data_IF_804962898967
#
_entry.id   IF_804962898967
#
_cell.length_a   1.000
_cell.length_b   1.000
_cell.length_c   1.000
_cell.angle_alpha   90.00
_cell.angle_beta   90.00
_cell.angle_gamma   90.00
#
_symmetry.space_group_name_H-M   'P 1'
#
loop_
_entity.id
_entity.type
_entity.pdbx_description
1 polymer ?
#
# COMPACT_ATOMS: atom_id res chain seq x y z
N UNK A 1 -10.39 -5.38 -5.96
CA UNK A 1 -9.15 -5.25 -6.78
C UNK A 1 -8.93 -5.81 -8.02
N UNK A 2 -8.53 -7.70 -7.64
CA UNK A 2 -8.71 -8.02 -9.21
C UNK A 2 -9.67 -8.20 -9.92
N UNK A 3 -10.85 -8.21 -9.26
CA UNK A 3 -12.09 -7.85 -10.46
C UNK A 3 -11.75 -6.45 -10.73
N UNK A 4 -11.35 -5.80 -10.59
CA UNK A 4 -11.09 -4.16 -11.36
C UNK A 4 -10.19 -4.54 -12.59
N UNK A 5 -9.04 -5.38 -12.04
CA UNK A 5 -8.26 -4.94 -13.27
C UNK A 5 -8.73 -6.12 -13.98
N UNK A 6 -9.42 -7.14 -14.05
CA UNK A 6 -9.28 -7.65 -14.89
C UNK A 6 -11.26 -7.65 -15.72
N UNK A 7 -12.17 -6.67 -15.40
CA UNK A 7 -13.05 -5.75 -15.94
C UNK A 7 -12.37 -4.64 -16.61
N UNK A 8 -11.37 -4.19 -16.27
CA UNK A 8 -10.42 -3.61 -16.99
C UNK A 8 -11.17 -1.77 -16.75
N UNK A 9 -11.38 -1.67 -15.87
CA UNK A 9 -11.87 -0.40 -15.29
C UNK A 9 -11.60 -0.13 -13.47
N UNK A 10 -11.38 1.46 -13.22
CA UNK A 10 -11.18 1.10 -12.11
C UNK A 10 -12.18 1.93 -11.10
N UNK A 11 -13.09 2.42 -11.79
CA UNK A 11 -14.15 2.88 -11.11
C UNK A 11 -15.42 2.77 -11.58
N UNK A 12 -16.39 1.44 -11.48
CA UNK A 12 -17.10 0.81 -12.32
C UNK A 12 -18.23 1.49 -11.76
N UNK A 13 -18.34 2.10 -10.64
CA UNK A 13 -20.02 2.86 -9.93
C UNK A 13 -19.43 4.12 -9.74
N UNK A 14 -18.77 4.87 -10.88
CA UNK A 14 -18.98 6.43 -11.67
C UNK A 14 -20.07 6.37 -12.12
N UNK A 15 -20.49 7.46 -13.11
CA UNK A 15 -21.23 8.12 -12.21
C UNK A 15 -22.00 7.93 -11.22
N UNK A 16 -22.35 6.79 -11.06
CA UNK A 16 -23.77 6.01 -10.47
C UNK A 16 -23.94 6.78 -8.66
N UNK A 17 -22.46 6.40 -8.18
CA UNK A 17 -22.58 6.44 -6.30
C UNK A 17 -21.25 7.21 -6.10
N UNK A 18 -20.36 7.21 -7.36
CA UNK A 18 -19.13 7.81 -7.28
C UNK A 18 -19.11 9.04 -8.01
N UNK A 19 -19.38 10.37 -7.71
CA UNK A 19 -19.52 11.86 -8.51
C UNK A 19 -18.45 11.38 -9.39
N UNK A 20 -18.49 12.07 -10.61
CA UNK A 20 -17.18 12.32 -11.61
C UNK A 20 -17.64 13.52 -12.34
N UNK A 21 -16.54 13.96 -13.25
CA UNK A 21 -16.92 14.71 -14.21
C UNK A 21 -17.76 14.32 -15.52
N UNK A 22 -19.04 14.87 -16.31
CA UNK A 22 -18.89 14.04 -17.64
C UNK A 22 -18.89 14.17 -18.48
N UNK A 23 -17.61 13.40 -18.84
CA UNK A 23 -16.61 13.20 -20.01
C UNK A 23 -17.72 12.84 -20.96
N UNK A 24 -17.42 13.42 -22.11
CA UNK A 24 -18.20 13.45 -23.56
C UNK A 24 -17.34 12.04 -24.38
N UNK A 25 -16.19 12.23 -24.83
CA UNK A 25 -15.57 11.43 -25.85
C UNK A 25 -15.03 10.31 -25.37
N UNK A 26 -14.65 9.91 -24.06
CA UNK A 26 -13.85 8.68 -23.45
C UNK A 26 -13.51 8.53 -21.94
N UNK A 27 -13.98 7.61 -21.90
CA UNK A 27 -14.07 7.58 -20.04
C UNK A 27 -12.55 7.04 -19.50
N UNK A 28 -12.34 8.01 -18.86
CA UNK A 28 -10.53 7.50 -18.11
C UNK A 28 -10.75 7.04 -17.13
N UNK A 29 -11.46 6.51 -16.54
CA UNK A 29 -11.89 5.06 -15.38
C UNK A 29 -11.47 4.08 -16.66
N UNK A 30 -11.53 3.54 -17.49
CA UNK A 30 -11.42 2.58 -18.10
C UNK A 30 -9.58 2.11 -18.65
N UNK A 31 -9.11 0.81 -18.29
CA UNK A 31 -7.78 0.73 -18.27
C UNK A 31 -7.51 0.10 -19.80
N UNK A 32 -6.42 1.18 -20.58
CA UNK A 32 -6.17 1.19 -21.83
C UNK A 32 -4.68 0.05 -21.93
N UNK A 33 -4.11 -0.03 -20.83
CA UNK A 33 -2.84 -0.88 -20.61
C UNK A 33 -2.89 -1.37 -19.63
N UNK A 34 -2.60 -3.05 -19.24
CA UNK A 34 -2.39 -3.40 -17.92
C UNK A 34 -1.46 -3.00 -17.36
N UNK A 35 -1.45 -2.17 -16.00
CA UNK A 35 -0.38 -1.71 -15.24
C UNK A 35 0.79 -2.75 -14.46
N UNK A 36 1.90 -2.78 -14.39
CA UNK A 36 2.84 -3.46 -13.56
C UNK A 36 2.60 -3.07 -11.73
N UNK A 37 1.77 -2.20 -11.69
CA UNK A 37 1.56 -2.52 -10.32
C UNK A 37 0.21 -1.61 -9.87
N UNK A 38 -0.65 -2.14 -9.18
CA UNK A 38 -1.79 -1.51 -8.96
C UNK A 38 -2.45 -1.58 -7.81
N UNK A 39 -2.46 -0.04 -7.30
CA UNK A 39 -2.79 -0.07 -5.70
C UNK A 39 -3.82 0.95 -5.64
N UNK A 40 -4.57 0.38 -4.12
CA UNK A 40 -5.51 0.88 -3.40
C UNK A 40 -5.31 1.77 -2.29
N UNK A 41 -5.18 2.66 -1.84
CA UNK A 41 -5.49 3.63 -0.70
C UNK A 41 -6.41 3.35 0.64
N UNK A 42 -6.24 3.75 1.55
CA UNK A 42 -7.03 3.64 2.86
C UNK A 42 -8.02 2.91 3.32
N UNK A 43 -6.99 1.47 2.92
CA UNK A 43 -7.48 0.18 3.08
C UNK A 43 -7.77 0.03 4.81
N UNK A 44 -8.23 -0.73 5.50
CA UNK A 44 -8.58 -1.22 6.86
C UNK A 44 -7.04 -1.82 7.22
N UNK A 45 -6.35 -2.70 6.08
CA UNK A 45 -5.21 -3.36 6.61
C UNK A 45 -4.50 -2.85 5.06
N UNK A 46 -2.97 -3.06 5.62
CA UNK A 46 -2.11 -3.29 4.30
C UNK A 46 -1.59 -4.69 3.82
N UNK A 47 -1.57 -4.61 2.44
CA UNK A 47 -1.31 -6.28 2.10
C UNK A 47 -0.90 -6.06 0.79
N UNK A 48 -0.23 -6.90 0.04
CA UNK A 48 0.09 -6.98 -0.84
C UNK A 48 -0.08 -8.85 -1.90
N UNK A 49 -0.14 -8.38 -2.94
CA UNK A 49 -0.48 -9.77 -3.70
C UNK A 49 0.05 -9.77 -5.29
N UNK A 50 0.28 -10.63 -5.75
CA UNK A 50 0.72 -10.58 -7.36
C UNK A 50 -0.05 -11.55 -7.84
N UNK A 51 -0.64 -10.81 -9.44
CA UNK A 51 -1.06 -11.78 -10.02
C UNK A 51 -0.98 -11.63 -11.63
N UNK A 52 -1.48 -12.91 -11.94
CA UNK A 52 -0.84 -12.75 -13.61
C UNK A 52 -1.81 -12.51 -14.03
N UNK A 53 -2.01 -11.94 -15.44
CA UNK A 53 -2.78 -11.37 -15.82
C UNK A 53 -2.71 -12.04 -17.97
N UNK A 54 -3.84 -12.50 -18.02
CA UNK A 54 -3.56 -12.54 -19.94
C UNK A 54 -4.05 -12.13 -20.46
N UNK A 55 -3.13 -11.63 -21.15
CA UNK A 55 -3.43 -10.39 -22.30
C UNK A 55 -3.73 -11.06 -24.08
N UNK A 56 -4.68 -10.91 -24.68
CA UNK A 56 -4.46 -10.84 -26.16
C UNK A 56 -3.55 -10.09 -26.88
N UNK A 57 -2.43 -10.11 -27.55
CA UNK A 57 -1.93 -9.38 -28.51
C UNK A 57 -2.46 -9.28 -29.13
N UNK A 58 -3.11 -7.62 -29.60
CA UNK A 58 -3.92 -6.95 -30.50
C UNK A 58 -3.09 -6.96 -31.53
N UNK A 59 -1.94 -6.92 -31.75
CA UNK A 59 -0.88 -6.33 -32.91
C UNK A 59 -0.31 -8.02 -33.47
N UNK A 60 -0.75 -8.90 -33.03
CA UNK A 60 -0.71 -10.31 -33.63
C UNK A 60 -1.82 -11.13 -34.61
N UNK A 61 -1.86 -10.69 -36.17
CA UNK A 61 -2.80 -10.90 -36.72
C UNK A 61 -2.67 -12.27 -37.22
N UNK A 62 -1.76 -13.48 -36.85
CA UNK A 62 -1.56 -14.52 -37.62
C UNK A 62 -1.30 -15.69 -36.82
N UNK A 63 -2.07 -15.65 -35.17
CA UNK A 63 -1.98 -17.23 -33.77
C UNK A 63 -3.26 -16.39 -32.86
N UNK A 64 -4.20 -17.31 -32.90
CA UNK A 64 -4.87 -16.75 -32.19
C UNK A 64 -4.85 -17.75 -30.86
N UNK A 65 -3.48 -18.04 -30.32
CA UNK A 65 -3.16 -18.69 -29.35
C UNK A 65 -2.06 -18.49 -28.44
N UNK A 66 -1.18 -17.32 -28.76
CA UNK A 66 -0.06 -16.43 -28.24
C UNK A 66 -0.86 -15.76 -27.10
N UNK A 67 -0.61 -16.23 -26.06
CA UNK A 67 -1.31 -14.93 -24.72
C UNK A 67 0.29 -15.22 -23.70
N UNK A 68 0.25 -13.12 -23.78
CA UNK A 68 1.44 -12.34 -23.05
C UNK A 68 0.86 -12.35 -21.90
N UNK A 69 1.21 -13.34 -21.00
CA UNK A 69 1.15 -13.37 -19.45
C UNK A 69 1.79 -12.21 -18.55
N UNK A 70 1.13 -10.96 -18.33
CA UNK A 70 1.75 -9.94 -17.59
C UNK A 70 2.14 -10.06 -16.12
N UNK A 71 2.62 -10.23 -15.28
CA UNK A 71 2.52 -10.09 -13.63
C UNK A 71 2.29 -8.61 -13.45
N UNK A 72 1.31 -8.71 -12.55
CA UNK A 72 0.58 -7.08 -11.84
C UNK A 72 0.88 -7.70 -10.27
N UNK A 73 1.33 -6.47 -10.03
CA UNK A 73 1.50 -6.56 -8.02
C UNK A 73 0.33 -5.36 -7.77
N UNK A 74 -0.38 -6.22 -6.90
CA UNK A 74 -1.90 -5.59 -6.55
C UNK A 74 -1.04 -5.10 -4.70
N UNK A 75 -1.04 -4.08 -4.62
CA UNK A 75 -1.15 -3.46 -3.25
C UNK A 75 -2.26 -2.50 -2.71
N UNK A 76 -2.76 -2.92 -1.54
CA UNK A 76 -4.07 -2.31 -0.31
C UNK A 76 -3.01 -1.84 0.17
N UNK A 77 -3.14 -0.73 1.08
CA UNK A 77 -2.20 0.49 2.07
C UNK A 77 -3.02 1.21 2.82
N UNK A 78 -2.54 0.95 4.14
CA UNK A 78 -3.42 1.14 4.98
C UNK A 78 -3.85 2.48 5.14
N UNK A 79 -4.85 2.87 6.06
CA UNK A 79 -4.85 4.31 6.81
C UNK A 79 -3.72 4.43 7.21
N UNK A 80 -2.93 5.87 6.99
CA UNK A 80 -1.19 6.02 7.76
C UNK A 80 -1.73 6.35 9.35
N UNK A 81 -2.51 7.31 9.36
CA UNK A 81 -2.94 8.02 10.63
C UNK A 81 -3.44 6.46 11.63
N UNK A 82 -3.92 6.13 11.35
CA UNK A 82 -4.43 4.92 12.41
C UNK A 82 -3.34 3.59 12.53
N UNK A 83 -2.65 3.17 11.61
CA UNK A 83 -2.25 2.51 11.74
C UNK A 83 -0.42 2.72 11.88
N UNK A 84 0.49 3.57 11.22
CA UNK A 84 1.58 3.66 11.01
C UNK A 84 2.55 3.23 10.80
N UNK A 85 1.69 2.76 9.45
CA UNK A 85 2.20 1.36 8.64
C UNK A 85 2.22 2.06 6.96
N UNK A 86 3.68 2.19 6.56
CA UNK A 86 4.10 2.38 5.12
C UNK A 86 4.92 1.03 4.85
N UNK A 87 4.07 1.01 3.20
CA UNK A 87 4.94 -0.16 2.14
C UNK A 87 5.97 0.58 1.06
N UNK A 88 7.13 -0.10 1.07
CA UNK A 88 8.32 -0.01 0.02
C UNK A 88 7.82 -0.97 -0.62
N UNK A 89 8.63 -0.42 -2.25
CA UNK A 89 8.11 -1.01 -3.21
C UNK A 89 9.61 -0.93 -3.67
N UNK A 90 9.86 -2.22 -4.30
CA UNK A 90 11.45 -2.06 -4.93
C UNK A 90 10.80 -1.79 -6.68
N UNK A 91 11.50 -1.15 -7.24
CA UNK A 91 10.74 -0.96 -8.62
C UNK A 91 11.58 -1.97 -9.57
N UNK A 92 12.81 -2.50 -9.19
CA UNK A 92 13.42 -3.99 -9.79
C UNK A 92 12.59 -4.94 -10.13
N UNK A 93 12.30 -5.34 -8.61
CA UNK A 93 11.74 -6.86 -8.39
C UNK A 93 10.81 -6.74 -8.02
N UNK A 94 9.93 -5.67 -8.02
CA UNK A 94 8.07 -5.73 -7.40
C UNK A 94 7.65 -6.16 -6.04
N UNK A 95 9.09 -6.62 -5.26
CA UNK A 95 8.79 -7.01 -4.04
C UNK A 95 8.39 -5.83 -2.82
N UNK A 96 7.69 -6.24 -1.77
CA UNK A 96 6.68 -5.39 -0.95
C UNK A 96 7.77 -5.42 0.29
N UNK A 97 8.04 -4.57 1.24
CA UNK A 97 8.37 -4.60 2.81
C UNK A 97 7.75 -3.49 3.55
N UNK A 98 6.47 -4.06 4.77
CA UNK A 98 5.92 -3.23 5.59
C UNK A 98 7.00 -2.58 6.51
N UNK A 99 7.09 -0.86 6.55
CA UNK A 99 7.73 -0.30 7.79
C UNK A 99 6.50 -0.01 8.63
N UNK A 100 6.78 -0.33 10.01
CA UNK A 100 5.79 0.27 10.82
C UNK A 100 6.58 1.06 12.03
N UNK A 101 6.14 2.08 11.72
CA UNK A 101 6.47 3.62 13.02
C UNK A 101 5.74 3.28 14.26
N UNK A 102 6.47 3.56 15.16
CA UNK A 102 5.70 3.42 16.43
C UNK A 102 6.73 4.63 17.39
N UNK A 103 5.57 5.43 18.31
CA UNK A 103 6.12 6.38 19.22
C UNK A 103 6.89 5.52 20.75
N UNK A 104 8.54 5.64 20.66
CA UNK A 104 9.02 5.21 21.82
C UNK A 104 8.54 6.03 22.97
N UNK A 105 7.43 5.58 23.90
CA UNK A 105 6.94 5.98 25.27
C UNK A 105 8.52 6.65 26.05
N UNK A 106 8.83 7.30 26.44
CA UNK A 106 10.08 7.42 27.52
C UNK A 106 9.29 6.95 28.90
N UNK A 107 10.96 5.80 28.70
CA UNK A 107 11.26 4.98 30.24
C UNK A 107 10.77 5.42 30.92
N UNK A 108 10.39 5.60 32.33
CA UNK A 108 10.28 6.73 33.41
C UNK A 108 12.20 5.94 33.98
N UNK A 109 12.71 6.56 33.73
CA UNK A 109 14.14 6.17 34.25
C UNK A 109 14.56 7.25 35.20
N UNK A 110 14.89 7.19 36.63
CA UNK A 110 15.45 7.45 37.93
C UNK A 110 15.10 8.37 38.63
N UNK A 111 13.78 8.47 39.40
CA UNK A 111 14.15 8.96 40.39
C UNK A 111 15.30 9.00 41.23
N UNK A 112 16.17 9.89 41.30
CA UNK A 112 17.74 10.05 42.04
C UNK A 112 17.28 10.30 43.47
N UNK A 113 17.35 9.41 44.39
CA UNK A 113 17.19 8.95 45.63
C UNK A 113 18.44 9.78 46.29
N UNK A 114 18.48 11.35 46.20
CA UNK A 114 19.15 11.92 47.24
C UNK A 114 18.56 11.84 48.32
N UNK A 115 18.92 11.07 49.46
CA UNK A 115 19.21 10.74 50.81
C UNK A 115 20.57 11.03 51.25
N UNK A 116 20.83 12.37 52.04
CA UNK A 116 22.01 13.08 52.39
C UNK A 116 22.83 12.13 53.28
N UNK A 117 24.07 12.28 53.12
CA UNK A 117 24.90 12.60 53.80
C UNK A 117 24.97 13.37 55.23
N UNK A 118 23.91 12.44 56.33
CA UNK A 118 24.56 13.54 57.62
C UNK A 118 25.67 12.57 58.04
N UNK A 119 26.73 13.47 58.37
CA UNK A 119 27.83 13.49 59.03
C UNK A 119 27.49 13.51 60.17
N UNK A 120 27.85 13.08 61.14
CA UNK A 120 27.81 13.13 62.23
C UNK A 120 29.08 12.28 62.83
N UNK A 121 30.45 13.22 62.72
CA UNK A 121 31.48 12.40 63.18
C UNK A 121 31.44 12.28 65.17
N UNK A 122 32.10 11.19 65.35
CA UNK A 122 32.28 10.59 66.59
C UNK A 122 32.66 11.79 67.98
N UNK A 123 32.61 11.67 69.04
CA UNK A 123 33.11 11.68 70.39
C UNK A 123 32.50 10.94 71.36
N UNK A 124 33.41 10.50 71.91
CA UNK A 124 33.18 9.50 73.47
C UNK A 124 32.54 8.65 73.84
#
# INVERSE_FOLDING_TARGET
MEALLRLRITAPTAPDTLFCYPFQDKDPFTLETSPHVFFIGNQSATRSRTIEQRIADEDNDMDIDEYTSIKVKLIALSKFSEKGELLLLDTETLETEIVKFDIQEPSEETAVDEEGDDEEMADA
#
